data_IF_116789235103
#
_entry.id   IF_116789235103
#
_cell.length_a   1.000
_cell.length_b   1.000
_cell.length_c   1.000
_cell.angle_alpha   90.00
_cell.angle_beta   90.00
_cell.angle_gamma   90.00
#
_symmetry.space_group_name_H-M   'P 1'
#
loop_
_entity.id
_entity.type
_entity.pdbx_description
1 polymer ?
#
# COMPACT_ATOMS: atom_id res chain seq x y z
N UNK A 1 -21.73 10.78 -7.03
CA UNK A 1 -21.01 9.97 -5.57
C UNK A 1 -19.95 9.93 -5.35
N UNK A 2 -18.93 10.19 -4.52
CA UNK A 2 -17.49 10.21 -5.05
C UNK A 2 -16.99 8.61 -4.67
N UNK A 3 -16.58 7.87 -5.80
CA UNK A 3 -15.82 6.63 -6.27
C UNK A 3 -14.29 6.90 -5.50
N UNK A 4 -14.18 6.85 -4.41
CA UNK A 4 -13.00 6.83 -4.36
C UNK A 4 -11.90 5.53 -4.37
N UNK A 5 -11.03 6.04 -5.05
CA UNK A 5 -10.43 4.77 -5.84
C UNK A 5 -9.34 4.14 -4.54
N UNK A 6 -8.86 4.49 -3.51
CA UNK A 6 -8.29 3.91 -2.72
C UNK A 6 -9.56 3.66 -1.17
N UNK A 7 -9.66 3.16 -0.22
CA UNK A 7 -9.99 2.94 1.00
C UNK A 7 -9.20 3.51 1.88
N UNK A 8 -7.55 3.42 1.52
CA UNK A 8 -6.78 3.76 2.58
C UNK A 8 -5.11 3.94 1.96
N UNK A 9 -4.41 4.85 2.14
CA UNK A 9 -3.06 5.34 1.48
C UNK A 9 -2.47 5.55 2.69
N UNK A 10 -1.16 4.81 3.43
CA UNK A 10 -0.29 4.77 3.45
C UNK A 10 1.23 5.52 2.85
N UNK A 11 1.38 6.78 3.82
CA UNK A 11 2.86 7.46 3.20
C UNK A 11 3.63 6.70 4.35
N UNK A 12 4.81 6.22 3.59
CA UNK A 12 6.12 6.32 4.24
C UNK A 12 6.18 5.33 4.45
N UNK A 13 5.68 3.71 3.61
CA UNK A 13 5.23 2.50 3.45
C UNK A 13 7.11 2.05 3.44
N UNK A 14 7.80 2.38 2.83
CA UNK A 14 9.30 1.93 2.94
C UNK A 14 10.02 2.31 4.47
N UNK A 15 9.52 2.92 5.26
CA UNK A 15 9.92 3.17 6.38
C UNK A 15 10.19 2.19 7.19
N UNK A 16 10.44 2.20 8.62
CA UNK A 16 10.24 1.05 9.60
C UNK A 16 8.49 1.31 10.03
N UNK A 17 7.79 2.04 10.80
CA UNK A 17 6.53 2.11 10.52
C UNK A 17 5.93 1.58 9.58
N UNK A 18 5.88 2.28 8.40
CA UNK A 18 5.10 2.03 7.28
C UNK A 18 5.09 0.99 6.94
N UNK A 19 6.58 -0.04 7.23
CA UNK A 19 6.15 -1.62 6.52
C UNK A 19 5.62 -2.55 7.25
N UNK A 20 5.88 -2.22 8.77
CA UNK A 20 4.98 -2.69 9.82
C UNK A 20 3.48 -2.57 9.26
N UNK A 21 2.98 -1.62 9.50
CA UNK A 21 1.73 -1.05 8.95
C UNK A 21 1.49 -1.91 7.95
N UNK A 22 2.15 -2.04 6.73
CA UNK A 22 1.64 -2.35 5.10
C UNK A 22 1.56 -3.54 5.28
N UNK A 23 2.05 -4.43 6.53
CA UNK A 23 1.96 -6.19 6.72
C UNK A 23 0.88 -6.26 7.73
N UNK A 24 1.08 -5.38 8.73
CA UNK A 24 -0.60 -5.30 9.27
C UNK A 24 -1.88 -5.53 8.53
N UNK A 25 -1.91 -4.35 7.62
CA UNK A 25 -2.86 -4.64 6.43
C UNK A 25 -2.71 -5.23 5.83
N UNK A 26 -2.03 -6.13 5.04
CA UNK A 26 -2.18 -7.27 4.43
C UNK A 26 -2.47 -8.23 5.07
N UNK A 27 -2.43 -8.47 6.28
CA UNK A 27 -3.11 -9.64 7.08
C UNK A 27 -4.55 -9.73 7.58
N UNK A 28 -4.99 -7.96 7.62
CA UNK A 28 -5.94 -8.07 8.92
C UNK A 28 -6.98 -7.03 7.54
N UNK A 29 -6.94 -6.66 6.54
CA UNK A 29 -7.91 -5.90 5.96
C UNK A 29 -8.89 -6.70 5.29
N UNK A 30 -9.97 -6.30 5.27
CA UNK A 30 -11.11 -7.18 4.56
C UNK A 30 -10.82 -7.18 3.40
N UNK A 31 -11.79 -8.18 2.31
CA UNK A 31 -11.22 -8.57 1.12
C UNK A 31 -11.71 -7.90 0.50
N UNK A 32 -11.12 -7.51 -0.81
CA UNK A 32 -11.53 -5.87 -1.74
C UNK A 32 -11.22 -5.16 -1.02
N UNK A 33 -10.43 -4.71 -0.36
CA UNK A 33 -9.78 -3.33 0.34
C UNK A 33 -8.71 -2.64 -0.24
N UNK A 34 -8.87 -1.59 -0.99
CA UNK A 34 -8.38 -0.89 -1.70
C UNK A 34 -6.96 0.21 -1.45
N UNK A 35 -6.14 -0.46 -0.35
CA UNK A 35 -4.82 -0.05 -0.06
C UNK A 35 -3.50 0.30 -0.79
N UNK A 36 -3.32 1.45 -1.04
CA UNK A 36 -2.56 2.06 -1.45
C UNK A 36 -1.36 2.68 -1.02
N UNK A 37 -0.14 2.02 -1.17
CA UNK A 37 1.37 2.99 -0.64
C UNK A 37 2.14 4.11 -1.67
N UNK A 38 2.20 4.48 -0.63
CA UNK A 38 3.01 6.14 -1.26
C UNK A 38 4.33 6.36 -0.47
N UNK A 39 5.58 6.78 -1.24
CA UNK A 39 7.03 7.34 -1.02
C UNK A 39 7.87 7.88 -2.11
N UNK A 40 9.39 7.88 -1.11
CA UNK A 40 9.84 8.34 -2.11
C UNK A 40 10.15 7.58 -3.29
N UNK A 41 10.63 6.11 -2.78
CA UNK A 41 11.37 5.33 -3.49
C UNK A 41 10.41 4.28 -4.31
N UNK A 42 9.99 4.30 -5.64
CA UNK A 42 9.26 3.19 -6.60
C UNK A 42 9.73 1.90 -6.11
N UNK A 43 11.15 2.07 -6.50
CA UNK A 43 11.71 0.47 -6.26
C UNK A 43 11.77 -0.18 -4.84
N UNK A 44 11.73 0.85 -3.53
CA UNK A 44 11.20 -0.08 -2.03
C UNK A 44 10.19 0.23 -1.88
N UNK A 45 9.17 0.65 -2.51
CA UNK A 45 7.64 0.28 -2.37
C UNK A 45 7.24 -0.74 -2.92
N UNK A 46 7.47 -1.18 -4.39
CA UNK A 46 7.17 -2.60 -5.25
C UNK A 46 8.10 -3.38 -4.43
N UNK A 47 8.99 -3.28 -3.83
CA UNK A 47 9.90 -4.34 -3.55
C UNK A 47 8.90 -4.67 -1.83
N UNK A 48 8.06 -3.34 -1.43
CA UNK A 48 7.53 -3.46 0.22
C UNK A 48 5.87 -4.33 -0.47
N UNK A 49 5.34 -3.97 -1.87
CA UNK A 49 4.28 -4.68 -1.98
C UNK A 49 4.48 -6.04 -2.48
N UNK A 50 5.69 -6.48 -3.10
CA UNK A 50 6.11 -7.70 -3.48
C UNK A 50 6.04 -8.73 -2.00
N UNK A 51 7.01 -8.08 -0.93
CA UNK A 51 7.31 -8.99 0.33
C UNK A 51 5.54 -9.28 1.24
N UNK A 52 4.62 -8.42 0.38
CA UNK A 52 3.15 -8.04 1.28
C UNK A 52 2.09 -8.86 0.70
N UNK A 53 2.11 -9.10 -0.21
CA UNK A 53 0.76 -9.94 -1.09
C UNK A 53 0.81 -10.96 -0.24
N UNK A 54 -0.84 -11.05 0.23
CA UNK A 54 -0.84 -12.51 0.87
C UNK A 54 -1.37 -13.51 -0.53
N UNK A 55 -1.21 -14.50 -0.36
CA UNK A 55 -1.63 -15.81 -1.25
C UNK A 55 -3.24 -15.55 -1.34
N UNK A 56 -3.96 -15.34 -0.51
CA UNK A 56 -5.48 -14.94 -0.54
C UNK A 56 -6.37 -14.16 -0.91
N UNK A 57 -5.67 -13.28 -2.14
CA UNK A 57 -6.27 -12.10 -2.50
C UNK A 57 -6.22 -10.78 -1.86
N UNK A 58 -5.93 -10.42 -1.07
CA UNK A 58 -5.20 -9.67 -0.43
C UNK A 58 -4.43 -8.70 -0.90
N UNK A 59 -3.86 -8.44 -2.16
CA UNK A 59 -2.49 -7.60 -2.50
C UNK A 59 -3.20 -6.24 -2.12
N UNK A 60 -2.01 -5.84 -1.09
CA UNK A 60 -1.77 -4.11 -1.43
C UNK A 60 -2.50 -3.54 -2.53
N UNK A 61 -3.51 -2.63 -2.84
CA UNK A 61 -3.76 -2.32 -3.79
C UNK A 61 -2.61 -1.40 -4.24
N UNK A 62 -2.79 -1.16 -5.84
CA UNK A 62 -1.96 -0.25 -7.01
C UNK A 62 -1.06 0.98 -5.75
N UNK A 63 0.57 0.24 -5.87
CA UNK A 63 1.74 1.33 -5.48
C UNK A 63 0.70 3.15 -6.33
N UNK A 64 0.64 3.48 -5.33
CA UNK A 64 -0.02 4.90 -6.31
C UNK A 64 1.07 5.83 -5.58
N UNK A 65 2.18 5.97 -6.88
CA UNK A 65 2.60 6.95 -7.33
C UNK A 65 1.88 8.51 -7.37
N UNK A 66 1.18 9.17 -6.14
CA UNK A 66 0.40 10.02 -6.39
C UNK A 66 1.86 10.71 -6.12
N UNK A 67 2.56 11.34 -7.37
CA UNK A 67 2.82 13.08 -7.48
C UNK A 67 2.81 14.05 -6.80
N UNK A 68 3.74 13.61 -5.59
CA UNK A 68 4.51 14.71 -4.65
C UNK A 68 5.95 14.98 -5.42
N UNK A 69 6.31 15.48 -6.89
CA UNK A 69 7.34 16.09 -7.59
C UNK A 69 6.65 17.32 -6.95
N UNK A 70 7.07 17.86 -6.00
CA UNK A 70 7.99 19.08 -6.66
C UNK A 70 9.39 18.66 -7.31
#
# INVERSE_FOLDING_TARGET
>A
MNEREHDLVVYGATGFVGELTAAHRAEHAPAGARIALAGRSVTKLEATRRRKCSRDGHCLARAVWAALRG
#
